data_IF_519251094948
#
_entry.id   IF_519251094948
#
_cell.length_a   1.000
_cell.length_b   1.000
_cell.length_c   1.000
_cell.angle_alpha   90.00
_cell.angle_beta   90.00
_cell.angle_gamma   90.00
#
_symmetry.space_group_name_H-M   'P 1'
#
loop_
_entity.id
_entity.type
_entity.pdbx_description
1 polymer ?
#
# COMPACT_ATOMS: atom_id res chain seq x y z
N UNK A 1 -29.31 -30.21 19.48
CA UNK A 1 -28.63 -29.52 18.09
C UNK A 1 -28.55 -28.14 18.16
N UNK A 2 -28.96 -27.08 19.21
CA UNK A 2 -29.09 -25.60 18.82
C UNK A 2 -27.80 -25.04 19.55
N UNK A 3 -27.44 -25.94 20.77
CA UNK A 3 -26.28 -25.18 21.07
C UNK A 3 -24.62 -25.25 20.08
N UNK A 4 -24.74 -26.29 19.42
CA UNK A 4 -23.50 -26.36 18.45
C UNK A 4 -23.01 -25.41 17.63
N UNK A 5 -24.84 -25.50 17.01
CA UNK A 5 -25.12 -23.94 16.12
C UNK A 5 -23.99 -22.70 16.24
N UNK A 6 -25.04 -22.41 17.85
CA UNK A 6 -24.52 -20.91 18.75
C UNK A 6 -22.79 -21.16 18.86
N UNK A 7 -21.97 -22.29 19.00
CA UNK A 7 -20.53 -22.24 18.82
C UNK A 7 -19.82 -21.73 17.69
N UNK A 8 -20.49 -22.33 16.62
CA UNK A 8 -20.06 -22.31 15.00
C UNK A 8 -20.19 -20.87 14.82
N UNK A 9 -21.37 -20.25 14.90
CA UNK A 9 -21.61 -19.16 14.53
C UNK A 9 -20.75 -18.33 15.28
N UNK A 10 -20.92 -18.30 16.72
CA UNK A 10 -19.57 -17.41 17.38
C UNK A 10 -18.68 -16.95 17.02
N UNK A 11 -17.63 -18.85 16.73
CA UNK A 11 -16.40 -19.29 16.14
C UNK A 11 -16.11 -18.39 14.89
N UNK A 12 -17.28 -18.42 13.72
CA UNK A 12 -16.52 -17.86 12.59
C UNK A 12 -16.93 -16.31 12.57
N UNK A 13 -17.97 -15.47 13.85
CA UNK A 13 -18.02 -14.64 14.11
C UNK A 13 -16.74 -13.47 14.42
N UNK A 14 -15.74 -14.54 15.45
CA UNK A 14 -14.59 -13.82 15.91
C UNK A 14 -13.60 -14.22 14.82
N UNK A 15 -13.20 -15.38 14.11
CA UNK A 15 -12.65 -15.52 12.97
C UNK A 15 -12.42 -14.34 11.88
N UNK A 16 -14.00 -14.02 11.35
CA UNK A 16 -14.02 -13.00 10.41
C UNK A 16 -13.72 -11.00 10.98
N UNK A 17 -13.81 -11.18 12.55
CA UNK A 17 -13.63 -10.06 13.19
C UNK A 17 -11.85 -9.76 12.93
N UNK A 18 -10.90 -10.82 13.39
CA UNK A 18 -10.02 -11.23 13.66
C UNK A 18 -9.21 -11.11 12.21
N UNK A 19 -9.86 -11.77 10.59
CA UNK A 19 -9.29 -11.34 9.63
C UNK A 19 -9.41 -9.67 8.89
N UNK A 20 -10.98 -9.21 9.38
CA UNK A 20 -10.88 -8.13 9.25
C UNK A 20 -10.14 -6.81 9.94
N UNK A 21 -9.44 -7.23 10.93
CA UNK A 21 -8.61 -6.54 11.99
C UNK A 21 -7.33 -6.31 11.48
N UNK A 22 -6.54 -7.44 10.85
CA UNK A 22 -5.48 -8.22 10.01
C UNK A 22 -5.91 -7.35 8.96
N UNK A 23 -6.28 -7.36 8.21
CA UNK A 23 -6.29 -6.35 6.61
C UNK A 23 -6.60 -4.90 6.98
N UNK A 24 -7.34 -4.30 7.95
CA UNK A 24 -7.10 -3.22 7.99
C UNK A 24 -6.20 -2.87 8.46
N UNK A 25 -5.11 -3.39 9.76
CA UNK A 25 -3.82 -2.84 9.50
C UNK A 25 -2.88 -2.74 8.53
N UNK A 26 -3.20 -4.34 7.69
CA UNK A 26 -1.83 -4.28 6.38
C UNK A 26 -1.88 -3.49 5.80
N UNK A 27 -3.76 -2.91 5.30
CA UNK A 27 -4.06 -1.60 4.49
C UNK A 27 -3.66 -0.45 4.78
N UNK A 28 -3.49 0.24 6.32
CA UNK A 28 -2.74 0.86 6.99
C UNK A 28 -1.30 0.91 6.66
N UNK A 29 -0.86 0.39 7.00
CA UNK A 29 0.70 0.33 6.65
C UNK A 29 1.29 0.15 5.43
N UNK A 30 0.33 -0.42 4.31
CA UNK A 30 0.60 -0.22 2.84
C UNK A 30 0.32 1.33 2.36
N UNK A 31 -0.86 1.63 2.92
CA UNK A 31 -0.76 2.82 2.54
C UNK A 31 0.22 3.93 3.00
N UNK A 32 0.60 3.54 4.22
CA UNK A 32 1.83 4.67 4.91
C UNK A 32 3.50 4.01 4.04
N UNK A 33 3.63 3.23 3.68
CA UNK A 33 4.88 2.18 3.03
C UNK A 33 4.67 3.21 1.08
N UNK A 34 3.46 3.31 0.90
CA UNK A 34 3.03 3.77 -0.98
C UNK A 34 3.42 5.42 -0.82
N UNK A 35 3.00 6.14 0.16
CA UNK A 35 2.78 7.17 0.24
C UNK A 35 3.85 7.56 0.99
N UNK A 36 5.36 7.14 1.87
CA UNK A 36 6.82 8.34 2.21
C UNK A 36 7.84 7.08 1.89
N UNK A 37 7.79 5.77 1.44
CA UNK A 37 8.79 5.07 1.48
C UNK A 37 9.29 4.68 -0.02
N UNK A 38 7.91 4.34 -0.79
CA UNK A 38 8.65 3.33 -2.46
C UNK A 38 7.39 3.98 -3.14
N UNK A 39 7.61 4.19 -4.42
CA UNK A 39 6.79 4.12 -5.68
C UNK A 39 6.96 3.56 -6.86
N UNK A 40 6.54 3.35 -7.87
CA UNK A 40 6.79 2.39 -8.88
C UNK A 40 6.38 3.34 -9.73
N UNK A 41 7.67 4.17 -11.02
CA UNK A 41 7.10 5.00 -12.19
C UNK A 41 7.64 4.29 -13.49
N UNK A 42 7.08 4.55 -14.42
CA UNK A 42 6.92 4.36 -15.62
C UNK A 42 7.80 5.35 -16.40
N UNK A 43 9.09 5.61 -17.23
CA UNK A 43 9.67 6.97 -17.73
C UNK A 43 8.94 6.66 -19.29
N UNK A 44 8.18 8.25 -19.01
CA UNK A 44 7.33 8.79 -20.10
C UNK A 44 8.18 9.36 -21.44
N UNK A 45 9.45 9.82 -20.79
CA UNK A 45 10.03 10.37 -21.96
C UNK A 45 11.37 10.46 -21.95
N UNK A 46 12.23 10.50 -22.94
CA UNK A 46 13.61 10.28 -23.02
C UNK A 46 14.71 11.51 -22.48
N UNK A 47 13.94 12.00 -21.90
CA UNK A 47 15.12 13.08 -21.07
C UNK A 47 16.21 12.25 -20.48
N UNK A 48 16.17 11.46 -19.95
CA UNK A 48 16.98 10.76 -19.18
C UNK A 48 17.97 9.82 -20.03
N UNK A 49 17.84 9.74 -21.77
CA UNK A 49 18.92 8.93 -22.15
C UNK A 49 20.35 9.33 -21.68
N UNK A 50 21.12 8.54 -21.95
CA UNK A 50 21.16 7.13 -22.16
C UNK A 50 20.65 6.24 -21.03
N UNK A 51 20.53 6.79 -19.91
CA UNK A 51 20.79 6.22 -18.68
C UNK A 51 19.68 5.41 -18.43
N UNK A 52 18.10 5.59 -18.78
CA UNK A 52 16.69 5.17 -18.69
C UNK A 52 16.50 5.60 -19.98
N UNK A 53 15.48 4.01 -20.76
CA UNK A 53 14.84 4.08 -21.70
C UNK A 53 13.25 4.49 -21.62
N UNK A 54 12.73 4.85 -22.60
CA UNK A 54 11.06 5.15 -22.31
C UNK A 54 10.37 3.73 -22.31
N UNK A 55 9.70 3.93 -21.42
CA UNK A 55 8.98 2.36 -21.10
C UNK A 55 9.81 1.56 -19.85
N UNK A 56 10.88 2.14 -19.57
CA UNK A 56 11.13 1.32 -18.33
C UNK A 56 10.34 1.73 -16.81
N UNK A 57 10.96 0.77 -15.94
CA UNK A 57 9.67 0.94 -14.90
C UNK A 57 11.00 0.61 -13.55
N UNK A 58 10.57 1.81 -12.99
CA UNK A 58 12.00 2.33 -11.97
C UNK A 58 10.80 1.84 -10.48
N UNK A 59 11.77 1.54 -9.95
CA UNK A 59 11.34 2.05 -8.31
C UNK A 59 12.03 3.08 -7.65
N UNK A 60 11.26 4.19 -7.31
CA UNK A 60 11.85 4.92 -6.85
C UNK A 60 11.61 5.05 -4.96
N UNK A 61 12.90 5.35 -4.44
CA UNK A 61 12.71 5.11 -2.70
C UNK A 61 12.96 6.85 -2.57
N UNK A 62 11.36 6.97 -2.19
CA UNK A 62 10.93 8.28 -1.49
C UNK A 62 11.61 8.89 -0.13
N UNK A 63 12.17 7.98 0.92
CA UNK A 63 13.07 8.06 2.12
C UNK A 63 14.06 9.07 1.35
N UNK A 64 14.47 9.10 1.29
CA UNK A 64 15.90 9.29 0.33
C UNK A 64 15.72 10.95 0.04
N UNK A 65 15.04 11.49 -0.98
CA UNK A 65 14.89 12.76 -1.23
C UNK A 65 13.77 13.63 -0.81
N UNK A 66 13.03 13.13 0.79
CA UNK A 66 12.23 13.92 1.00
C UNK A 66 10.81 13.58 0.54
N UNK A 67 10.27 13.21 2.20
CA UNK A 67 8.43 12.99 1.57
C UNK A 67 7.74 14.24 0.81
N UNK A 68 7.56 14.01 -0.57
CA UNK A 68 6.75 14.68 -1.24
C UNK A 68 5.28 14.58 -0.24
N UNK A 69 5.02 15.97 0.33
CA UNK A 69 3.58 15.78 1.29
C UNK A 69 2.46 16.11 0.02
N UNK A 70 1.35 15.13 -0.15
CA UNK A 70 0.59 15.30 -0.86
C UNK A 70 0.18 16.52 -0.47
N UNK A 71 -0.30 17.66 -1.87
CA UNK A 71 -0.90 18.50 -1.61
C UNK A 71 -0.19 19.91 -1.43
N UNK A 72 0.91 19.30 -0.97
CA UNK A 72 2.31 20.74 -0.78
C UNK A 72 2.53 21.21 -2.00
N UNK A 73 1.41 21.76 -3.16
CA UNK A 73 2.15 22.84 -4.17
C UNK A 73 2.20 23.97 -3.63
N UNK A 74 3.42 24.40 -3.37
CA UNK A 74 3.92 26.63 -2.62
C UNK A 74 3.60 26.82 -4.19
N UNK A 75 2.32 27.67 -4.73
CA UNK A 75 2.20 28.68 -5.53
C UNK A 75 3.76 29.52 -5.90
#
# INVERSE_FOLDING_TARGET
>A
MESLKERFVKDKKRLLKEYVQAIVTALILALIIRAYIVQAFKIPSGSMIPTLLVGDHILVNKFIYGTKIPFSDKK
#
